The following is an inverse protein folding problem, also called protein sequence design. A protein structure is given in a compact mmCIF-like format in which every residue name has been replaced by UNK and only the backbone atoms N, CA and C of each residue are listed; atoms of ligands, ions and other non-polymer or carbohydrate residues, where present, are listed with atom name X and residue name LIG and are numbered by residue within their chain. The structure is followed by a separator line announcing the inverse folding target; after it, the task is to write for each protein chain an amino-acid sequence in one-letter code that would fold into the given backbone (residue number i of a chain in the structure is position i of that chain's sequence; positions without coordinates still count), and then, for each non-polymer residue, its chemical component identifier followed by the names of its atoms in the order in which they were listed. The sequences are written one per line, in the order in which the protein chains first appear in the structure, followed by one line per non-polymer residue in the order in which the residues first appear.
data_IF_797782241219
#
_entry.id   IF_797782241219
#
_cell.length_a   1.000
_cell.length_b   1.000
_cell.length_c   1.000
_cell.angle_alpha   90.00
_cell.angle_beta   90.00
_cell.angle_gamma   90.00
#
_symmetry.space_group_name_H-M   'P 1'
#
loop_
_entity.id
_entity.type
_entity.pdbx_description
1 polymer ?
#
# COMPACT_ATOMS: atom_id res chain seq x y z
N UNK A 1 7.60 29.52 -4.34
CA UNK A 1 8.14 28.15 -3.90
C UNK A 1 6.78 26.96 -3.77
N UNK A 2 6.45 26.57 -4.78
CA UNK A 2 5.49 25.76 -4.78
C UNK A 2 6.22 23.93 -4.17
N UNK A 3 5.66 23.80 -2.92
CA UNK A 3 5.88 22.68 -2.69
C UNK A 3 5.39 21.74 -3.36
N UNK A 4 6.65 21.13 -4.18
CA UNK A 4 6.60 19.76 -5.34
C UNK A 4 5.29 19.11 -4.49
N UNK A 5 3.95 19.04 -4.93
CA UNK A 5 2.49 17.92 -4.91
C UNK A 5 3.50 16.54 -5.41
N UNK A 6 3.65 15.71 -4.21
CA UNK A 6 4.40 14.17 -4.56
C UNK A 6 3.18 13.32 -5.08
N UNK A 7 3.37 12.39 -6.01
CA UNK A 7 2.97 12.27 -6.80
C UNK A 7 2.86 10.56 -6.33
N UNK A 8 1.83 9.68 -5.71
CA UNK A 8 2.70 8.83 -5.08
C UNK A 8 2.26 7.27 -6.07
N UNK A 9 1.34 8.20 -7.18
CA UNK A 9 1.12 6.50 -7.96
C UNK A 9 2.80 6.75 -9.08
N UNK A 10 3.00 7.72 -9.11
CA UNK A 10 4.56 8.26 -10.36
C UNK A 10 5.53 7.54 -9.14
N UNK A 11 5.81 8.00 -8.04
CA UNK A 11 6.85 7.27 -7.35
C UNK A 11 6.79 5.23 -7.34
N UNK A 12 5.24 5.22 -6.99
CA UNK A 12 5.20 3.53 -7.07
C UNK A 12 5.71 2.76 -8.31
N UNK A 13 5.15 3.69 -9.37
CA UNK A 13 5.56 3.25 -11.00
C UNK A 13 6.47 3.41 -11.07
N UNK A 14 7.38 3.93 -10.35
CA UNK A 14 8.77 4.13 -10.71
C UNK A 14 9.55 2.74 -10.46
N UNK A 15 9.10 2.75 -8.68
CA UNK A 15 9.71 1.92 -7.65
C UNK A 15 9.16 0.33 -8.44
N UNK A 16 8.38 0.26 -9.22
CA UNK A 16 7.75 -1.21 -9.83
C UNK A 16 8.27 -1.36 -11.07
N UNK A 17 8.70 -0.20 -12.01
CA UNK A 17 9.81 -0.42 -13.09
C UNK A 17 11.51 -0.84 -12.94
N UNK A 18 11.77 -0.18 -11.87
CA UNK A 18 12.81 -0.66 -10.85
C UNK A 18 13.06 -1.84 -9.92
N UNK A 19 12.24 -3.02 -10.19
CA UNK A 19 12.00 -4.11 -8.57
C UNK A 19 12.41 -4.74 -9.40
N UNK A 20 12.74 -5.12 -10.78
CA UNK A 20 13.32 -6.32 -11.14
C UNK A 20 12.35 -7.31 -11.83
N UNK A 21 11.30 -7.46 -11.25
CA UNK A 21 9.88 -8.23 -11.25
C UNK A 21 8.36 -7.45 -11.19
N UNK A 22 7.45 -7.87 -11.88
CA UNK A 22 6.93 -7.13 -12.67
C UNK A 22 5.64 -7.32 -10.83
N UNK A 23 5.17 -6.68 -10.24
CA UNK A 23 4.63 -5.88 -9.07
C UNK A 23 3.30 -4.92 -9.40
N UNK A 24 2.02 -5.89 -8.73
CA UNK A 24 0.91 -5.68 -8.96
C UNK A 24 0.39 -4.67 -8.02
N UNK A 25 1.23 -3.75 -7.47
CA UNK A 25 1.05 -2.88 -6.47
C UNK A 25 -0.45 -1.84 -6.21
N UNK A 26 -1.07 -2.21 -7.33
CA UNK A 26 -2.54 -1.13 -7.65
C UNK A 26 -3.24 -2.40 -6.69
N UNK A 27 -3.29 -3.60 -6.63
CA UNK A 27 -4.15 -4.56 -6.62
C UNK A 27 -4.04 -5.27 -5.38
N UNK A 28 -2.88 -5.43 -4.81
CA UNK A 28 -2.27 -6.39 -4.16
C UNK A 28 -1.20 -5.90 -2.82
N UNK A 29 -1.65 -6.21 -2.04
CA UNK A 29 -0.75 -5.65 -0.57
C UNK A 29 0.62 -6.13 -0.53
N UNK A 30 0.59 -7.44 -1.02
CA UNK A 30 2.16 -8.06 -0.69
C UNK A 30 2.88 -7.46 -1.74
N UNK A 31 2.55 -6.49 -2.83
CA UNK A 31 2.93 -6.32 -3.78
C UNK A 31 3.37 -4.76 -3.43
N UNK A 32 2.76 -4.29 -3.17
CA UNK A 32 2.82 -3.02 -2.72
C UNK A 32 3.98 -2.72 -1.46
N UNK A 33 3.50 -3.58 -0.45
CA UNK A 33 4.69 -3.90 0.58
C UNK A 33 6.17 -3.97 0.25
N UNK A 34 6.43 -4.96 -0.81
CA UNK A 34 7.88 -5.06 -1.42
C UNK A 34 8.27 -4.11 -2.42
N UNK A 35 7.20 -3.03 -3.06
CA UNK A 35 7.62 -1.66 -3.56
C UNK A 35 8.48 -0.73 -2.05
N UNK A 36 7.67 -0.78 -0.94
CA UNK A 36 7.86 0.26 0.08
C UNK A 36 8.79 -0.71 0.74
N UNK A 37 9.61 -1.31 0.49
CA UNK A 37 10.79 -2.42 0.97
C UNK A 37 10.19 -2.86 2.29
N UNK A 38 8.96 -2.89 2.57
CA UNK A 38 8.41 -3.76 3.68
C UNK A 38 8.05 -5.27 3.67
N UNK A 39 8.51 -5.90 4.64
CA UNK A 39 7.84 -7.34 5.40
C UNK A 39 6.16 -7.48 4.71
N UNK A 40 5.85 -8.17 3.42
CA UNK A 40 4.64 -8.33 3.00
C UNK A 40 4.42 -9.90 3.64
N UNK A 41 5.33 -10.60 4.46
CA UNK A 41 4.53 -11.98 5.07
C UNK A 41 3.44 -11.63 5.94
N UNK A 42 2.27 -12.83 5.93
CA UNK A 42 1.37 -13.00 6.68
C UNK A 42 1.47 -12.37 7.94
N UNK A 43 2.76 -13.01 8.90
CA UNK A 43 2.97 -12.29 10.36
C UNK A 43 2.53 -10.49 9.80
N UNK A 44 3.68 -10.13 9.12
CA UNK A 44 3.37 -9.00 9.32
C UNK A 44 2.66 -7.65 8.71
N UNK A 45 1.57 -8.24 8.12
CA UNK A 45 0.02 -7.93 7.57
C UNK A 45 -0.79 -8.15 8.51
N UNK A 46 -0.61 -9.08 9.32
CA UNK A 46 -1.57 -9.29 10.61
C UNK A 46 -1.28 -8.02 11.72
N UNK A 47 0.19 -7.84 12.02
CA UNK A 47 0.51 -6.82 12.90
C UNK A 47 0.00 -5.42 12.47
N UNK A 48 0.25 -5.54 11.02
CA UNK A 48 0.08 -3.64 10.80
C UNK A 48 -1.22 -3.76 10.87
N UNK A 49 -2.07 -4.96 10.11
CA UNK A 49 -3.67 -4.92 10.64
C UNK A 49 -4.15 -4.59 12.21
N UNK A 50 -3.25 -5.06 12.97
CA UNK A 50 -3.48 -4.83 14.61
C UNK A 50 -3.33 -3.66 14.65
N UNK A 51 -1.93 -2.53 14.20
CA UNK A 51 -1.47 -1.87 14.70
C UNK A 51 -2.46 -0.55 13.93
N UNK A 52 -3.20 -0.84 13.30
CA UNK A 52 -4.57 0.09 12.33
C UNK A 52 -5.77 -0.14 12.63
N UNK A 53 -5.60 -0.95 14.08
CA UNK A 53 -7.08 -1.66 14.35
C UNK A 53 -8.27 -1.74 13.26
N UNK A 54 -7.83 -2.64 12.78
CA UNK A 54 -8.83 -3.58 11.86
C UNK A 54 -9.82 -4.77 13.17
N UNK A 55 -10.64 -4.48 12.33
CA UNK A 55 -11.51 -5.46 13.36
C UNK A 55 -12.48 -6.44 12.68
N UNK A 56 -12.17 -6.87 11.19
CA UNK A 56 -12.91 -7.89 10.33
C UNK A 56 -11.66 -9.18 10.81
N UNK A 57 -12.03 -9.83 10.16
CA UNK A 57 -11.80 -11.44 9.99
C UNK A 57 -10.34 -11.37 9.61
N UNK A 58 -8.98 -12.11 10.68
CA UNK A 58 -7.96 -11.82 10.28
C UNK A 58 -7.37 -13.55 9.73
N UNK A 59 -8.54 -14.76 9.34
CA UNK A 59 -8.10 -15.83 9.59
C UNK A 59 -8.36 -16.09 7.95
N UNK A 60 -9.11 -15.27 7.35
CA UNK A 60 -9.52 -14.98 5.99
C UNK A 60 -8.71 -13.94 5.43
N UNK A 61 -7.44 -14.32 5.30
CA UNK A 61 -6.12 -12.63 4.59
C UNK A 61 -7.22 -12.02 3.69
N UNK A 62 -7.79 -12.44 2.54
CA UNK A 62 -8.40 -11.34 1.62
C UNK A 62 -9.02 -10.09 2.17
N UNK A 63 -10.24 -10.20 2.97
CA UNK A 63 -10.20 -8.82 3.00
C UNK A 63 -9.66 -8.35 4.05
N UNK A 64 -8.86 -8.70 4.99
CA UNK A 64 -7.78 -8.24 5.59
C UNK A 64 -6.76 -7.36 4.44
N UNK A 65 -6.54 -8.03 3.20
CA UNK A 65 -5.67 -7.57 2.33
C UNK A 65 -5.82 -6.06 1.71
N UNK A 66 -7.19 -6.44 1.29
CA UNK A 66 -7.61 -5.59 0.72
C UNK A 66 -8.02 -4.36 1.46
N UNK A 67 -8.24 -4.18 2.75
CA UNK A 67 -8.18 -3.26 3.92
C UNK A 67 -7.01 -2.49 3.83
N UNK A 68 -5.83 -3.34 4.18
CA UNK A 68 -4.64 -3.09 4.46
C UNK A 68 -4.43 -2.20 2.92
N UNK A 69 -4.45 -3.13 1.82
CA UNK A 69 -3.82 -1.88 0.84
C UNK A 69 -4.18 -0.98 0.84
N UNK A 70 -6.00 -0.53 1.11
CA UNK A 70 -6.64 0.71 1.05
C UNK A 70 -5.95 1.79 2.05
N UNK A 71 -5.61 1.42 3.29
CA UNK A 71 -5.27 1.80 4.40
C UNK A 71 -3.37 2.29 4.22
N UNK A 72 -3.08 1.47 3.52
CA UNK A 72 -1.54 1.73 2.72
C UNK A 72 -1.39 3.02 1.87
N UNK A 73 -2.23 2.91 1.20
CA UNK A 73 -2.49 4.00 0.21
C UNK A 73 -2.81 5.14 0.85
N UNK A 74 -4.07 4.76 1.72
CA UNK A 74 -4.37 6.43 2.64
C UNK A 74 -3.17 7.25 3.23
N UNK A 75 -2.43 6.04 4.01
CA UNK A 75 -1.06 6.81 4.67
C UNK A 75 -0.19 7.67 3.76
N UNK A 76 0.27 6.51 2.91
CA UNK A 76 1.25 7.48 1.96
C UNK A 76 0.56 8.70 0.85
N UNK A 77 -0.78 9.54 1.10
CA UNK A 77 -1.75 10.19 0.29
C UNK A 77 -0.90 11.26 1.94
N UNK A 78 -1.57 10.53 2.79
CA UNK A 78 -1.15 11.97 4.43
C UNK A 78 -0.16 12.65 4.41
N UNK A 79 0.78 11.36 3.98
CA UNK A 79 2.33 11.86 4.04
C UNK A 79 2.47 12.68 3.26
N UNK A 80 2.19 13.72 2.48
CA UNK A 80 2.51 14.33 1.45
C UNK A 80 1.82 13.70 -0.22
N UNK A 81 1.39 12.65 -0.39
CA UNK A 81 0.70 12.45 -1.28
C UNK A 81 -0.38 12.42 -2.14
N UNK A 82 -0.31 12.80 -3.49
CA UNK A 82 -1.42 12.64 -4.13
C UNK A 82 -1.53 11.13 -4.70
N UNK A 83 -2.78 11.12 -4.16
CA UNK A 83 -2.69 9.24 -4.33
C UNK A 83 -4.41 9.22 -5.56
N UNK A 84 -4.59 8.90 -7.26
CA UNK A 84 -4.95 8.33 -7.93
C UNK A 84 -6.58 8.16 -6.99
N UNK A 85 -7.54 8.64 -7.51
CA UNK A 85 -9.27 8.37 -7.03
C UNK A 85 -9.57 7.28 -7.09
N UNK A 86 -8.92 6.21 -8.40
CA UNK A 86 -8.82 4.95 -8.57
C UNK A 86 -8.63 4.41 -7.90
N UNK A 87 -7.50 4.51 -6.72
CA UNK A 87 -6.65 3.87 -5.83
C UNK A 87 -7.55 4.49 -4.18
N UNK A 88 -8.18 4.88 -4.17
CA UNK A 88 -9.11 5.69 -2.92
C UNK A 88 -10.19 4.45 -2.79
N UNK A 89 -10.83 3.79 -3.40
CA UNK A 89 -11.70 2.94 -2.98
C UNK A 89 -11.53 1.68 -2.71
#
# INVERSE_FOLDING_TARGET
MQLTDVDVETILNDKAQHAGQPLNWRSSILDLLKLLDLDSSLQARKQLAQELHYSGDMENSASMNVWLHRQVMTKLAQNGGKVPADLRD
#
